data_IF_057948589391
#
_entry.id   IF_057948589391
#
_cell.length_a   1.000
_cell.length_b   1.000
_cell.length_c   1.000
_cell.angle_alpha   90.00
_cell.angle_beta   90.00
_cell.angle_gamma   90.00
#
_symmetry.space_group_name_H-M   'P 1'
#
loop_
_entity.id
_entity.type
_entity.pdbx_description
1 polymer ?
#
# COMPACT_ATOMS: atom_id res chain seq x y z
N UNK A 1 10.28 17.63 -1.75
CA UNK A 1 9.81 18.78 -2.88
C UNK A 1 9.21 17.93 -4.37
N UNK A 2 7.78 17.76 -4.39
CA UNK A 2 7.05 17.08 -5.38
C UNK A 2 7.79 17.11 -6.86
N UNK A 3 7.92 16.35 -7.65
CA UNK A 3 8.44 16.78 -8.92
C UNK A 3 6.81 15.70 -9.59
N UNK A 4 5.91 16.75 -9.98
CA UNK A 4 4.94 15.47 -10.88
C UNK A 4 5.24 14.72 -11.70
N UNK A 5 5.51 13.87 -12.00
CA UNK A 5 6.15 12.00 -12.93
C UNK A 5 5.21 12.24 -13.71
N UNK A 6 4.21 12.65 -13.71
CA UNK A 6 3.21 13.13 -14.89
C UNK A 6 3.68 13.90 -16.24
N UNK A 7 4.82 15.04 -15.44
CA UNK A 7 4.99 16.07 -16.68
C UNK A 7 6.15 15.28 -17.46
N UNK A 8 7.00 14.20 -17.12
CA UNK A 8 7.90 13.69 -17.49
C UNK A 8 7.81 12.58 -18.89
N UNK A 9 8.42 12.87 -20.05
CA UNK A 9 8.44 12.00 -21.05
C UNK A 9 8.80 10.49 -20.67
N UNK A 10 9.18 10.00 -20.23
CA UNK A 10 8.95 8.73 -19.63
C UNK A 10 9.33 8.31 -18.02
N UNK A 11 8.57 7.43 -17.36
CA UNK A 11 8.85 6.84 -15.79
C UNK A 11 10.49 6.73 -15.43
N UNK A 12 11.43 6.37 -16.60
CA UNK A 12 12.33 6.22 -16.66
C UNK A 12 13.37 7.75 -16.01
N UNK A 13 12.66 8.49 -16.92
CA UNK A 13 13.28 10.11 -16.70
C UNK A 13 12.57 10.79 -15.07
N UNK A 14 11.30 10.12 -15.23
CA UNK A 14 11.09 10.77 -13.89
C UNK A 14 11.53 10.36 -12.63
N UNK A 15 11.88 9.32 -12.36
CA UNK A 15 12.57 8.50 -11.51
C UNK A 15 14.10 8.80 -11.23
N UNK A 16 14.89 8.88 -12.60
CA UNK A 16 16.00 9.70 -12.52
C UNK A 16 16.12 11.56 -12.02
N UNK A 17 15.10 12.21 -12.36
CA UNK A 17 14.73 13.25 -11.95
C UNK A 17 14.40 13.38 -10.34
N UNK A 18 13.49 12.73 -10.18
CA UNK A 18 13.58 12.43 -8.30
C UNK A 18 14.72 12.31 -7.65
N UNK A 19 15.70 11.24 -8.00
CA UNK A 19 17.14 10.60 -7.58
C UNK A 19 17.74 11.58 -7.39
N UNK A 20 18.04 12.09 -8.71
CA UNK A 20 19.37 13.31 -8.36
C UNK A 20 18.59 14.72 -7.91
N UNK A 21 17.48 15.11 -7.96
CA UNK A 21 16.94 15.90 -7.20
C UNK A 21 16.98 16.16 -5.76
N UNK A 22 16.79 14.52 -4.96
CA UNK A 22 16.75 14.43 -3.53
C UNK A 22 18.61 14.57 -2.96
N UNK A 23 19.52 13.95 -3.84
CA UNK A 23 20.99 13.37 -3.93
C UNK A 23 21.17 15.02 -3.49
N UNK A 24 20.94 15.73 -5.17
CA UNK A 24 21.17 17.36 -4.97
C UNK A 24 21.02 18.06 -3.89
N UNK A 25 20.07 17.86 -3.78
CA UNK A 25 19.23 18.94 -2.19
C UNK A 25 20.10 18.79 -1.32
N UNK A 26 20.31 17.78 -0.41
CA UNK A 26 21.20 16.79 0.45
C UNK A 26 22.20 17.47 0.57
N UNK A 27 23.12 17.68 -0.36
CA UNK A 27 24.47 17.67 -0.82
C UNK A 27 24.50 19.34 -0.37
N UNK A 28 23.61 20.03 -1.42
CA UNK A 28 23.62 21.50 -1.42
C UNK A 28 23.24 22.25 -0.16
N UNK A 29 22.11 21.33 0.57
CA UNK A 29 21.71 21.84 2.21
C UNK A 29 22.48 21.67 3.16
N UNK A 30 23.24 20.94 2.98
CA UNK A 30 24.22 20.53 4.17
C UNK A 30 25.59 21.38 3.81
N UNK A 31 26.13 21.67 2.42
CA UNK A 31 27.13 23.09 2.36
C UNK A 31 26.58 24.12 2.76
N UNK A 32 25.38 24.50 2.72
CA UNK A 32 24.96 25.92 2.69
C UNK A 32 24.59 25.88 5.00
N UNK A 33 24.26 24.44 5.42
CA UNK A 33 24.17 24.64 6.61
C UNK A 33 26.29 24.67 7.51
N UNK A 34 27.07 24.31 6.50
CA UNK A 34 28.55 24.02 7.42
C UNK A 34 28.99 25.50 6.71
N UNK A 35 28.43 26.28 5.69
CA UNK A 35 29.30 27.56 5.10
C UNK A 35 28.38 28.50 6.07
N UNK A 36 27.71 28.40 6.95
CA UNK A 36 26.52 29.69 7.48
C UNK A 36 27.21 29.48 8.92
N UNK A 37 27.53 28.49 9.36
CA UNK A 37 28.24 28.00 10.70
C UNK A 37 29.52 28.69 10.58
N UNK A 38 30.42 28.25 9.56
CA UNK A 38 31.88 28.76 9.57
C UNK A 38 31.89 30.66 9.49
N UNK A 39 30.67 30.93 9.03
CA UNK A 39 30.50 32.47 8.60
C UNK A 39 29.80 33.17 10.10
N UNK A 40 29.79 32.34 11.10
CA UNK A 40 29.38 32.71 12.86
C UNK A 40 28.11 33.11 12.54
N UNK A 41 27.09 32.71 11.50
CA UNK A 41 25.59 32.32 11.56
C UNK A 41 25.28 31.27 13.21
N UNK A 42 24.15 31.52 13.52
CA UNK A 42 23.50 30.46 14.24
C UNK A 42 23.03 29.90 14.11
N UNK A 43 22.43 28.89 14.85
CA UNK A 43 22.03 27.38 14.70
C UNK A 43 20.52 27.75 14.28
N UNK A 44 19.67 28.88 14.18
CA UNK A 44 18.45 28.82 13.70
C UNK A 44 19.02 29.33 12.13
N UNK A 45 19.63 30.05 11.91
CA UNK A 45 19.78 30.58 10.69
C UNK A 45 20.05 29.84 9.37
N UNK A 46 21.72 28.78 10.63
CA UNK A 46 22.09 27.49 9.30
C UNK A 46 21.17 26.62 8.80
N UNK A 47 20.19 25.68 9.70
CA UNK A 47 18.73 24.99 9.77
C UNK A 47 18.17 26.04 8.26
N UNK A 48 17.79 27.01 8.73
CA UNK A 48 17.44 27.66 7.56
C UNK A 48 18.24 27.88 6.15
N UNK A 49 19.20 27.59 6.25
CA UNK A 49 19.82 28.08 5.32
C UNK A 49 20.55 26.30 4.37
N UNK A 50 20.02 25.43 5.23
CA UNK A 50 20.30 23.99 4.75
C UNK A 50 19.08 23.38 4.12
N UNK A 51 17.72 23.92 4.82
CA UNK A 51 16.40 23.98 4.32
C UNK A 51 15.94 24.74 2.76
N UNK A 52 16.68 25.80 2.71
CA UNK A 52 16.53 26.47 1.80
C UNK A 52 17.47 25.99 0.33
N UNK A 53 18.81 25.31 1.00
CA UNK A 53 19.76 25.06 -0.21
C UNK A 53 19.44 23.40 -0.93
N UNK A 54 18.65 22.67 0.23
CA UNK A 54 17.93 21.34 -0.14
C UNK A 54 16.96 21.58 -1.38
N UNK A 55 15.89 22.69 -1.45
CA UNK A 55 15.19 23.45 -2.44
C UNK A 55 15.96 24.11 -3.56
N UNK A 56 16.90 24.37 -3.64
CA UNK A 56 18.16 25.01 -4.87
C UNK A 56 18.38 23.91 -5.28
N UNK A 57 19.10 23.41 -4.36
CA UNK A 57 20.41 22.30 -5.17
C UNK A 57 19.40 20.96 -6.12
N UNK A 58 18.51 20.69 -5.23
CA UNK A 58 17.55 19.71 -5.83
C UNK A 58 16.44 19.92 -6.86
N UNK A 59 16.10 21.53 -7.10
CA UNK A 59 15.30 21.77 -8.02
C UNK A 59 16.83 21.79 -9.27
N UNK A 60 17.99 22.14 -9.04
CA UNK A 60 19.43 22.26 -10.25
C UNK A 60 19.25 21.29 -10.26
N UNK A 61 19.12 19.96 -9.39
CA UNK A 61 19.84 19.14 -9.67
C UNK A 61 19.13 17.72 -10.82
N UNK A 62 17.81 18.03 -10.50
CA UNK A 62 16.61 18.03 -11.03
C UNK A 62 16.70 18.22 -12.62
N UNK A 63 16.80 19.36 -12.78
CA UNK A 63 16.78 20.11 -14.24
C UNK A 63 18.16 19.22 -15.02
N UNK A 64 18.89 19.44 -14.59
CA UNK A 64 20.21 19.09 -14.98
C UNK A 64 20.36 17.04 -15.30
N UNK A 65 19.21 16.63 -14.48
CA UNK A 65 18.92 15.65 -14.61
C UNK A 65 17.92 14.69 -15.58
N UNK A 66 16.67 16.07 -16.00
CA UNK A 66 16.12 15.62 -17.45
C UNK A 66 17.04 15.55 -18.61
N UNK A 67 18.30 15.59 -18.92
CA UNK A 67 19.30 15.58 -19.79
C UNK A 67 19.51 14.14 -20.44
N UNK A 68 19.81 13.88 -18.85
CA UNK A 68 20.14 11.85 -18.66
C UNK A 68 19.04 11.15 -19.07
N UNK A 69 19.10 10.39 -19.19
CA UNK A 69 18.21 9.13 -19.64
C UNK A 69 19.15 7.91 -19.28
N UNK A 70 18.51 7.24 -18.03
CA UNK A 70 19.26 6.01 -17.31
C UNK A 70 19.29 4.69 -18.44
N UNK A 71 18.48 5.22 -20.13
CA UNK A 71 18.35 4.06 -20.59
C UNK A 71 19.75 4.00 -21.63
N UNK A 72 20.89 5.03 -21.46
CA UNK A 72 21.83 4.90 -22.34
C UNK A 72 23.25 4.39 -21.01
N UNK A 73 23.17 4.39 -19.75
CA UNK A 73 23.87 3.59 -18.72
C UNK A 73 23.70 2.17 -19.16
N UNK A 74 24.75 1.51 -20.33
CA UNK A 74 24.84 -0.21 -20.29
C UNK A 74 25.68 -0.27 -18.91
N UNK A 75 24.87 -0.25 -17.75
CA UNK A 75 25.19 -1.15 -16.59
C UNK A 75 25.67 -2.72 -16.68
N UNK A 76 26.77 -2.98 -17.27
CA UNK A 76 26.90 -4.41 -17.55
C UNK A 76 26.81 -4.74 -15.80
N UNK A 77 26.16 -4.55 -15.07
CA UNK A 77 25.99 -5.53 -13.85
C UNK A 77 25.36 -7.09 -14.18
N UNK A 78 26.93 -7.59 -14.15
CA UNK A 78 26.35 -9.06 -13.71
C UNK A 78 25.45 -8.80 -12.35
N UNK A 79 24.31 -9.09 -12.66
CA UNK A 79 23.37 -9.53 -11.89
C UNK A 79 23.55 -10.94 -11.51
N UNK A 80 24.12 -11.60 -10.08
CA UNK A 80 23.95 -12.77 -9.99
C UNK A 80 23.11 -13.47 -10.30
N UNK A 81 22.58 -14.09 -11.75
CA UNK A 81 21.48 -15.26 -11.54
C UNK A 81 21.32 -15.75 -10.29
N UNK A 82 20.22 -15.44 -9.94
CA UNK A 82 19.56 -15.75 -8.84
C UNK A 82 19.05 -17.27 -9.35
N UNK A 83 19.03 -18.00 -8.92
CA UNK A 83 18.57 -19.43 -9.23
C UNK A 83 17.20 -19.42 -8.65
N UNK A 84 16.28 -18.50 -9.14
CA UNK A 84 14.75 -19.03 -9.01
C UNK A 84 14.35 -20.25 -9.42
N UNK A 85 14.89 -21.27 -8.13
CA UNK A 85 13.73 -22.59 -8.59
C UNK A 85 12.32 -22.18 -8.94
N UNK A 86 12.49 -22.68 -10.40
CA UNK A 86 11.01 -21.93 -10.76
C UNK A 86 10.28 -23.23 -10.61
N UNK A 87 9.38 -22.73 -9.53
CA UNK A 87 8.50 -23.06 -8.67
C UNK A 87 7.70 -23.09 -10.79
N UNK A 88 7.02 -24.44 -10.94
CA UNK A 88 6.42 -24.50 -12.32
C UNK A 88 4.81 -23.35 -11.63
N UNK A 89 5.37 -22.10 -12.74
CA UNK A 89 3.60 -21.89 -12.44
C UNK A 89 2.33 -22.52 -13.62
N UNK A 90 1.45 -23.40 -12.56
CA UNK A 90 0.46 -24.10 -13.26
C UNK A 90 -0.24 -22.89 -13.95
N UNK A 91 -0.15 -22.29 -15.61
CA UNK A 91 -0.23 -21.26 -16.01
C UNK A 91 -2.22 -20.96 -16.58
N UNK A 92 -2.31 -21.78 -15.53
CA UNK A 92 -4.26 -21.95 -15.58
C UNK A 92 -5.05 -21.39 -14.54
N UNK A 93 -4.28 -20.45 -13.78
CA UNK A 93 -5.20 -19.75 -13.03
C UNK A 93 -4.84 -18.31 -13.00
N UNK A 94 -5.68 -17.75 -13.84
CA UNK A 94 -5.32 -16.16 -13.89
C UNK A 94 -6.41 -15.75 -12.80
N UNK A 95 -5.77 -14.64 -12.03
CA UNK A 95 -6.19 -14.15 -10.70
C UNK A 95 -8.25 -13.89 -11.10
N UNK A 96 -8.83 -13.72 -9.97
CA UNK A 96 -10.13 -14.58 -10.11
C UNK A 96 -11.15 -12.86 -10.37
N UNK A 97 -12.16 -12.93 -11.21
CA UNK A 97 -12.61 -11.56 -10.71
C UNK A 97 -13.20 -11.06 -8.98
N UNK A 98 -13.14 -9.94 -8.59
CA UNK A 98 -13.65 -9.60 -7.06
C UNK A 98 -14.96 -10.58 -7.07
N UNK A 99 -15.99 -10.69 -8.07
CA UNK A 99 -17.31 -11.29 -7.97
C UNK A 99 -16.86 -12.66 -7.78
N UNK A 100 -16.14 -13.49 -8.74
CA UNK A 100 -15.61 -14.66 -8.28
C UNK A 100 -15.34 -15.37 -7.21
N UNK A 101 -14.68 -14.26 -6.38
CA UNK A 101 -13.66 -14.35 -5.32
C UNK A 101 -15.01 -14.39 -4.53
N UNK A 102 -16.09 -13.63 -4.44
CA UNK A 102 -17.29 -13.25 -3.63
C UNK A 102 -18.52 -15.11 -3.41
N UNK A 103 -18.28 -15.37 -4.87
CA UNK A 103 -19.50 -16.83 -5.12
C UNK A 103 -18.30 -17.64 -4.65
N UNK A 104 -17.27 -17.97 -4.30
CA UNK A 104 -16.18 -18.85 -4.47
C UNK A 104 -16.17 -18.91 -3.06
N UNK A 105 -15.74 -17.87 -2.35
CA UNK A 105 -15.78 -17.88 -0.59
C UNK A 105 -17.10 -17.96 -0.16
N UNK A 106 -17.88 -17.66 -0.63
CA UNK A 106 -19.68 -17.51 -0.22
C UNK A 106 -20.17 -19.04 -0.26
N UNK A 107 -19.58 -20.12 -0.74
CA UNK A 107 -19.55 -21.33 -0.83
C UNK A 107 -19.10 -21.90 0.71
N UNK A 108 -18.26 -21.67 1.03
CA UNK A 108 -17.48 -21.90 2.34
C UNK A 108 -18.37 -21.15 3.67
N UNK A 109 -19.23 -20.25 3.48
CA UNK A 109 -20.22 -19.88 4.41
C UNK A 109 -21.71 -19.54 4.05
N UNK A 110 -21.73 -20.99 3.46
CA UNK A 110 -23.02 -21.54 3.03
C UNK A 110 -24.08 -21.39 4.70
N UNK A 111 -25.44 -21.01 4.58
CA UNK A 111 -26.42 -20.47 5.85
C UNK A 111 -25.87 -19.06 6.83
N UNK A 112 -25.12 -18.53 5.74
CA UNK A 112 -25.00 -16.85 6.61
C UNK A 112 -25.82 -15.95 5.57
N UNK A 113 -26.40 -14.62 6.33
CA UNK A 113 -27.19 -13.94 5.42
C UNK A 113 -26.35 -13.06 4.58
N UNK A 114 -26.81 -12.65 3.51
CA UNK A 114 -25.55 -12.08 2.50
C UNK A 114 -26.05 -10.49 2.46
N UNK A 115 -25.22 -9.96 3.21
CA UNK A 115 -25.31 -8.33 2.11
C UNK A 115 -26.30 -7.72 3.89
N UNK A 116 -26.54 -7.78 4.90
CA UNK A 116 -27.19 -7.07 6.00
C UNK A 116 -26.40 -6.52 6.34
N UNK A 117 -27.37 -5.20 6.54
CA UNK A 117 -26.74 -3.44 6.92
C UNK A 117 -27.07 -3.24 8.56
N UNK A 118 -25.79 -2.65 9.12
CA UNK A 118 -26.21 -2.69 11.06
C UNK A 118 -25.63 -0.51 11.00
N UNK A 119 -26.03 -0.58 11.61
CA UNK A 119 -25.66 1.48 12.28
C UNK A 119 -25.74 0.76 13.92
N UNK A 120 -25.12 1.10 14.90
CA UNK A 120 -25.33 1.08 15.96
C UNK A 120 -25.73 -0.46 16.70
N UNK A 121 -25.26 -1.16 16.08
CA UNK A 121 -25.56 -2.66 16.73
C UNK A 121 -26.84 -3.27 15.98
N UNK A 122 -27.70 -2.55 15.14
CA UNK A 122 -29.10 -2.94 15.11
C UNK A 122 -29.13 -3.02 13.41
N UNK A 123 -29.83 -3.88 13.09
CA UNK A 123 -29.73 -4.27 11.68
C UNK A 123 -30.94 -2.83 11.07
N UNK A 124 -30.67 -2.70 9.76
CA UNK A 124 -31.27 -1.37 9.22
C UNK A 124 -31.33 -2.06 7.87
N UNK A 125 -32.35 -1.22 7.23
CA UNK A 125 -32.57 -1.26 5.33
C UNK A 125 -31.58 -0.89 4.60
N UNK A 126 -31.19 -1.81 3.94
CA UNK A 126 -30.25 -1.48 2.43
C UNK A 126 -30.27 -0.07 1.99
N UNK A 127 -28.73 0.52 2.30
CA UNK A 127 -28.80 1.79 1.57
C UNK A 127 -29.04 3.14 3.09
N UNK A 128 -28.95 2.53 4.19
CA UNK A 128 -29.28 3.37 5.48
C UNK A 128 -27.69 4.34 5.76
N UNK A 129 -27.67 5.87 5.22
CA UNK A 129 -26.75 6.51 5.66
C UNK A 129 -25.80 6.09 6.85
N UNK A 130 -24.32 5.48 6.65
CA UNK A 130 -23.60 5.62 7.54
C UNK A 130 -23.50 4.21 8.27
N UNK A 131 -24.39 3.48 7.55
CA UNK A 131 -24.27 1.88 7.94
C UNK A 131 -23.02 0.94 7.80
N UNK A 132 -22.69 -0.35 8.03
CA UNK A 132 -22.12 -1.14 7.21
C UNK A 132 -22.61 -2.20 7.19
N UNK A 133 -22.15 -2.64 6.05
CA UNK A 133 -22.63 -3.96 5.07
C UNK A 133 -21.46 -5.15 4.71
N UNK A 134 -21.28 -6.46 6.08
CA UNK A 134 -20.28 -7.41 5.42
C UNK A 134 -21.13 -7.91 4.72
N UNK A 135 -20.47 -8.78 3.77
CA UNK A 135 -20.40 -9.23 2.62
C UNK A 135 -21.40 -10.68 3.42
N UNK A 136 -21.07 -11.43 4.32
CA UNK A 136 -21.68 -12.31 5.07
C UNK A 136 -21.93 -11.98 6.26
N UNK A 137 -23.20 -12.51 7.02
CA UNK A 137 -23.29 -12.38 8.38
C UNK A 137 -24.19 -13.24 8.89
N UNK A 138 -23.81 -14.14 10.06
CA UNK A 138 -24.43 -14.78 11.05
C UNK A 138 -24.45 -14.54 12.18
N UNK A 139 -25.44 -14.64 13.12
CA UNK A 139 -24.89 -14.09 14.92
C UNK A 139 -24.07 -14.16 15.30
N UNK A 140 -22.98 -13.69 15.43
CA UNK A 140 -21.58 -13.42 16.43
C UNK A 140 -20.37 -12.96 15.02
N UNK A 141 -21.00 -13.24 14.08
CA UNK A 141 -19.47 -13.29 12.57
C UNK A 141 -20.08 -12.68 11.75
N UNK A 142 -18.99 -12.06 11.33
CA UNK A 142 -19.11 -10.98 10.24
C UNK A 142 -17.79 -11.59 8.86
N UNK A 143 -18.57 -11.55 7.88
CA UNK A 143 -17.29 -12.40 6.74
C UNK A 143 -17.42 -10.75 5.59
N UNK A 144 -15.74 -10.86 5.50
CA UNK A 144 -15.71 -9.86 4.38
C UNK A 144 -14.62 -10.56 3.42
N UNK A 145 -15.02 -10.34 2.60
CA UNK A 145 -14.10 -10.61 0.77
C UNK A 145 -13.24 -9.57 0.26
N UNK A 146 -12.18 -9.99 -0.08
CA UNK A 146 -11.17 -9.00 -0.55
C UNK A 146 -10.51 -9.74 -1.62
N UNK A 147 -10.15 -8.56 -2.76
CA UNK A 147 -9.74 -9.34 -4.21
C UNK A 147 -8.72 -8.14 -4.32
N UNK A 148 -7.48 -7.92 -3.67
CA UNK A 148 -6.61 -7.12 -3.98
C UNK A 148 -5.10 -7.13 -5.06
N UNK A 149 -4.66 -6.68 -5.50
CA UNK A 149 -3.48 -6.92 -6.05
C UNK A 149 -2.16 -6.89 -4.88
N UNK A 150 -1.97 -8.26 -4.47
CA UNK A 150 -1.15 -8.02 -3.74
C UNK A 150 0.50 -8.40 -4.13
N UNK A 151 0.60 -8.26 -5.43
CA UNK A 151 2.00 -8.24 -6.27
C UNK A 151 2.92 -6.93 -5.56
N UNK A 152 1.78 -5.98 -5.68
CA UNK A 152 2.25 -4.63 -5.49
C UNK A 152 2.51 -3.97 -4.56
N UNK A 153 3.36 -3.11 -4.00
CA UNK A 153 2.85 -2.15 -3.03
C UNK A 153 1.90 -1.17 -2.96
N UNK A 154 1.27 -0.76 -3.78
CA UNK A 154 0.36 0.44 -3.94
C UNK A 154 -0.76 -0.63 -3.48
N UNK A 155 -1.06 -2.06 -4.40
CA UNK A 155 -2.09 -2.92 -4.01
C UNK A 155 -2.37 -3.40 -2.52
N UNK A 156 -0.75 -4.09 -1.98
CA UNK A 156 -0.69 -3.59 -0.52
C UNK A 156 -1.39 -3.20 0.06
N UNK A 157 -0.65 -1.63 0.00
CA UNK A 157 -0.96 -0.61 0.85
C UNK A 157 -2.77 -0.25 1.12
N UNK A 158 -3.16 -0.07 -0.18
CA UNK A 158 -4.61 0.22 -0.19
C UNK A 158 -5.46 -0.89 0.22
N UNK A 159 -5.01 -2.45 0.44
CA UNK A 159 -5.58 -3.49 1.09
C UNK A 159 -5.53 -2.95 2.41
N UNK A 160 -4.54 -3.00 3.16
CA UNK A 160 -4.05 -3.13 4.78
C UNK A 160 -4.66 -1.43 5.14
N UNK A 161 -5.19 -0.20 4.42
CA UNK A 161 -5.63 0.73 4.50
C UNK A 161 -7.19 1.00 4.82
N UNK A 162 -8.05 0.49 3.43
CA UNK A 162 -8.91 0.11 3.32
C UNK A 162 -9.86 -0.96 4.37
N UNK A 163 -9.01 -2.21 4.40
CA UNK A 163 -9.51 -2.99 5.54
C UNK A 163 -9.69 -2.70 7.13
N UNK A 164 -8.69 -2.53 7.47
CA UNK A 164 -8.37 -1.55 8.60
C UNK A 164 -9.53 -0.32 8.95
N UNK A 165 -9.65 0.20 8.30
CA UNK A 165 -10.51 1.11 8.45
C UNK A 165 -12.11 1.01 8.21
N UNK A 166 -12.52 -0.25 7.73
CA UNK A 166 -13.52 -1.41 7.57
C UNK A 166 -13.55 -1.52 9.16
N UNK A 167 -12.57 -2.16 9.29
CA UNK A 167 -12.95 -3.60 10.57
C UNK A 167 -12.93 -2.33 11.99
N UNK A 168 -12.38 -0.91 11.62
CA UNK A 168 -12.96 0.03 12.85
C UNK A 168 -14.49 0.38 12.95
N UNK A 169 -15.07 1.04 11.52
CA UNK A 169 -16.34 1.12 11.64
C UNK A 169 -17.24 0.17 12.12
N UNK A 170 -16.68 -1.05 11.56
CA UNK A 170 -17.66 -1.96 12.01
C UNK A 170 -17.48 -2.84 13.28
N UNK A 171 -16.61 -2.46 13.87
CA UNK A 171 -16.58 -2.50 15.62
C UNK A 171 -17.68 -1.41 15.97
N UNK A 172 -18.19 -0.28 16.27
CA UNK A 172 -18.82 0.37 16.47
C UNK A 172 -20.60 0.35 15.84
N UNK A 173 -20.33 -0.53 14.90
CA UNK A 173 -21.80 -0.78 13.65
C UNK A 173 -22.25 -2.22 13.98
N UNK A 174 -21.47 -2.94 14.41
CA UNK A 174 -22.21 -4.42 14.25
C UNK A 174 -22.41 -4.97 15.45
N UNK A 175 -23.55 -5.43 15.52
CA UNK A 175 -23.88 -6.71 17.11
C UNK A 175 -22.66 -6.37 17.85
N UNK A 176 -22.62 -6.26 19.63
CA UNK A 176 -21.94 -6.26 20.34
C UNK A 176 -21.52 -7.67 20.09
N UNK A 177 -20.26 -7.71 20.10
CA UNK A 177 -19.76 -8.95 20.29
C UNK A 177 -18.89 -9.92 19.09
N UNK A 178 -19.51 -9.46 18.02
CA UNK A 178 -19.71 -9.67 16.80
C UNK A 178 -17.83 -10.05 16.41
N UNK A 179 -18.00 -11.32 15.96
CA UNK A 179 -16.19 -11.58 15.45
C UNK A 179 -15.99 -11.47 13.96
N UNK A 180 -14.96 -10.53 13.68
CA UNK A 180 -14.54 -10.23 12.06
C UNK A 180 -13.79 -10.66 11.34
N UNK A 181 -14.13 -11.41 10.39
CA UNK A 181 -13.39 -12.71 9.21
C UNK A 181 -13.63 -11.67 8.43
N UNK A 182 -11.48 -11.39 7.62
CA UNK A 182 -11.40 -10.86 6.29
C UNK A 182 -11.10 -12.13 5.75
N UNK A 183 -11.58 -12.63 4.53
CA UNK A 183 -10.97 -13.66 3.32
C UNK A 183 -10.07 -12.60 2.50
N UNK A 184 -9.00 -12.82 2.08
CA UNK A 184 -8.33 -11.93 1.19
C UNK A 184 -7.90 -13.32 0.01
N UNK A 185 -8.42 -13.28 -1.06
CA UNK A 185 -8.11 -13.95 -2.42
C UNK A 185 -7.18 -13.31 -2.70
N UNK A 186 -5.98 -14.22 -2.67
CA UNK A 186 -4.81 -14.29 -3.47
C UNK A 186 -4.24 -15.39 -4.34
N UNK A 187 -5.30 -15.76 -5.03
CA UNK A 187 -5.10 -16.81 -6.11
C UNK A 187 -4.61 -16.33 -7.35
N UNK A 188 -4.13 -16.70 -8.54
CA UNK A 188 -3.56 -16.30 -9.35
C UNK A 188 -2.76 -14.82 -9.30
N UNK A 189 -1.79 -14.76 -8.14
CA UNK A 189 -1.04 -13.87 -8.02
C UNK A 189 0.39 -14.29 -7.50
N UNK A 190 1.36 -13.85 -7.67
CA UNK A 190 2.88 -14.16 -7.28
C UNK A 190 3.09 -13.30 -6.28
N UNK A 191 3.04 -13.98 -4.78
CA UNK A 191 3.39 -13.80 -3.67
C UNK A 191 4.07 -14.71 -2.61
N UNK A 192 5.24 -14.60 -1.41
CA UNK A 192 5.45 -15.28 -0.37
C UNK A 192 4.47 -15.32 1.08
N UNK A 193 4.59 -16.32 2.01
CA UNK A 193 4.49 -15.73 3.38
C UNK A 193 4.75 -14.23 4.00
N UNK A 194 6.00 -14.06 3.91
CA UNK A 194 6.27 -13.06 4.37
C UNK A 194 5.51 -12.10 4.45
N UNK A 195 4.42 -11.29 2.85
CA UNK A 195 4.28 -10.98 2.51
C UNK A 195 2.66 -10.99 2.84
N UNK A 196 2.17 -12.14 3.48
CA UNK A 196 1.18 -12.43 3.55
C UNK A 196 0.83 -12.05 5.41
N UNK A 197 2.05 -12.22 6.09
CA UNK A 197 2.60 -12.45 7.11
C UNK A 197 2.13 -10.31 7.67
N UNK A 198 3.31 -9.74 6.25
CA UNK A 198 2.69 -8.84 7.02
C UNK A 198 1.68 -7.96 6.68
N UNK A 199 1.29 -8.04 5.67
CA UNK A 199 -0.23 -7.41 5.48
C UNK A 199 -1.74 -7.72 6.90
N UNK A 200 -1.40 -9.21 7.15
CA UNK A 200 -1.82 -9.42 8.71
C UNK A 200 -1.44 -8.82 9.88
N UNK A 201 -0.38 -8.75 9.52
CA UNK A 201 0.06 -7.82 11.07
C UNK A 201 -0.35 -6.27 10.70
N UNK A 202 0.00 -5.64 9.86
CA UNK A 202 0.12 -4.49 9.88
C UNK A 202 -1.97 -4.08 9.44
N UNK A 203 -2.52 -5.24 9.51
CA UNK A 203 -3.78 -5.00 9.03
C UNK A 203 -4.40 -5.08 10.42
N UNK A 204 -4.14 -5.83 11.44
CA UNK A 204 -4.60 -6.15 12.71
C UNK A 204 -3.83 -4.28 13.90
N UNK A 205 -2.38 -4.53 13.86
CA UNK A 205 -2.20 -3.23 14.18
C UNK A 205 -2.70 -2.05 13.77
N UNK A 206 -2.84 -1.48 12.11
CA UNK A 206 -3.35 -0.69 11.93
C UNK A 206 -4.74 -0.28 12.57
N UNK A 207 -5.93 -1.45 12.41
CA UNK A 207 -7.31 -1.33 13.10
C UNK A 207 -7.43 -1.57 14.42
N UNK A 208 -5.84 -1.86 15.06
CA UNK A 208 -6.38 -1.82 16.78
C UNK A 208 -7.38 -2.91 17.38
N UNK A 209 -7.47 -3.99 16.20
CA UNK A 209 -8.46 -4.68 16.49
C UNK A 209 -7.87 -6.37 16.06
N UNK A 210 -8.40 -7.29 16.76
CA UNK A 210 -7.57 -8.80 16.47
C UNK A 210 -8.60 -9.52 15.27
N UNK A 211 -9.06 -8.97 14.21
CA UNK A 211 -9.87 -9.73 13.31
C UNK A 211 -8.89 -10.55 12.94
N UNK A 212 -9.70 -11.78 12.62
CA UNK A 212 -9.89 -13.16 11.47
C UNK A 212 -8.84 -12.88 10.09
N UNK A 213 -7.83 -12.98 9.85
CA UNK A 213 -7.39 -12.64 8.63
C UNK A 213 -7.02 -13.69 7.66
N UNK A 214 -7.80 -14.24 6.74
CA UNK A 214 -7.49 -15.55 6.30
C UNK A 214 -6.98 -15.49 4.71
N UNK A 215 -6.42 -15.78 4.36
CA UNK A 215 -5.99 -16.08 2.75
C UNK A 215 -6.81 -17.13 1.75
N UNK A 216 -7.19 -16.88 0.84
CA UNK A 216 -7.63 -17.93 -0.32
C UNK A 216 -6.20 -18.19 -1.31
N UNK A 217 -6.03 -19.33 -1.30
CA UNK A 217 -5.08 -19.78 -1.76
C UNK A 217 -5.46 -20.42 -2.97
N UNK A 218 -6.00 -21.36 -2.67
CA UNK A 218 -6.96 -22.59 -3.94
C UNK A 218 -8.29 -22.21 -4.63
#
# INVERSE_FOLDING_TARGET
MFIPIAKTKSIAQGLSQFFWGTVGGLATGQAAYHGTKLLGGNEETAQLMNLLGNFVGGYAASKAASKFSLNKVKVDVEVPKYNREQIPRNIEESRPTWRQSELDIGKDYEGYDAQKSFINGEEVPYGTKGSVRPEFYKNGHSVEVKNYNVETSSGRNSLINNVSSQIKKRLTNLPEGTEQIVVIDVRGQDYNLEILRDIKNKIIEKSGYNAEILFKRE
#
